data_IF_057993286622
#
_entry.id   IF_057993286622
#
_cell.length_a   1.000
_cell.length_b   1.000
_cell.length_c   1.000
_cell.angle_alpha   90.00
_cell.angle_beta   90.00
_cell.angle_gamma   90.00
#
_symmetry.space_group_name_H-M   'P 1'
#
loop_
_entity.id
_entity.type
_entity.pdbx_description
1 polymer ?
#
# COMPACT_ATOMS: atom_id res chain seq x y z
N UNK A 1 23.53 -27.95 33.22
CA UNK A 1 24.12 -27.49 34.56
C UNK A 1 23.26 -26.50 34.31
N UNK A 2 22.65 -26.70 35.37
CA UNK A 2 21.31 -25.44 36.30
C UNK A 2 21.83 -24.04 37.01
N UNK A 3 22.04 -23.77 36.93
CA UNK A 3 22.70 -22.15 37.42
C UNK A 3 22.05 -22.48 39.15
N UNK A 4 22.88 -22.65 39.81
CA UNK A 4 21.87 -22.29 41.38
C UNK A 4 21.12 -21.03 41.55
N UNK A 5 21.85 -19.63 41.07
CA UNK A 5 20.90 -18.79 40.72
C UNK A 5 19.37 -18.22 39.94
N UNK A 6 18.90 -19.19 39.65
CA UNK A 6 17.67 -19.64 39.25
C UNK A 6 16.66 -19.52 40.22
N UNK A 7 17.35 -20.34 41.09
CA UNK A 7 16.14 -20.37 42.25
C UNK A 7 15.46 -19.52 42.96
N UNK A 8 16.38 -18.55 42.89
CA UNK A 8 16.09 -16.88 43.70
C UNK A 8 14.96 -16.66 42.96
N UNK A 9 14.92 -16.13 41.77
CA UNK A 9 13.70 -15.67 41.24
C UNK A 9 11.89 -16.95 41.28
N UNK A 10 11.92 -17.71 41.75
CA UNK A 10 10.87 -18.63 42.40
C UNK A 10 10.04 -17.70 42.88
N UNK A 11 10.99 -16.85 44.16
CA UNK A 11 10.73 -16.15 44.88
C UNK A 11 9.43 -14.63 44.46
N UNK A 12 9.78 -15.00 43.32
CA UNK A 12 8.38 -13.73 42.72
C UNK A 12 7.59 -14.26 42.17
N UNK A 13 7.18 -15.31 42.30
CA UNK A 13 5.28 -16.24 42.11
C UNK A 13 5.32 -16.07 40.79
N UNK A 14 6.20 -15.24 39.86
CA UNK A 14 5.84 -15.41 38.29
C UNK A 14 6.04 -16.93 37.15
N UNK A 15 6.20 -17.87 37.85
CA UNK A 15 6.03 -18.88 37.29
C UNK A 15 7.50 -19.58 37.39
N UNK A 16 7.85 -20.18 35.95
CA UNK A 16 9.09 -20.63 35.89
C UNK A 16 10.07 -19.85 35.59
N UNK A 17 10.95 -19.79 35.50
CA UNK A 17 12.32 -18.52 35.11
C UNK A 17 12.80 -19.48 33.62
N UNK A 18 13.21 -18.75 32.51
CA UNK A 18 13.20 -19.51 31.61
C UNK A 18 15.36 -18.92 31.48
N UNK A 19 16.26 -19.33 31.42
CA UNK A 19 17.13 -19.14 31.78
C UNK A 19 18.23 -18.74 30.41
N UNK A 20 18.24 -17.36 29.95
CA UNK A 20 19.34 -17.47 28.42
C UNK A 20 20.46 -16.46 28.13
N UNK A 21 21.08 -17.42 27.41
CA UNK A 21 22.50 -16.76 27.34
C UNK A 21 22.81 -15.86 25.45
N UNK A 22 22.42 -14.74 25.63
CA UNK A 22 22.15 -13.61 24.56
C UNK A 22 23.35 -13.63 23.58
N UNK A 23 24.58 -14.16 24.55
CA UNK A 23 25.96 -13.99 24.34
C UNK A 23 26.28 -15.11 23.47
N UNK A 24 25.31 -16.94 24.12
CA UNK A 24 25.82 -17.82 23.52
C UNK A 24 24.31 -18.10 22.85
N UNK A 25 23.78 -17.88 22.94
CA UNK A 25 22.46 -18.48 21.63
C UNK A 25 21.59 -19.80 22.88
N UNK A 26 22.14 -19.80 24.58
CA UNK A 26 21.38 -20.88 24.79
C UNK A 26 20.02 -20.17 25.84
N UNK A 27 19.12 -21.41 25.76
CA UNK A 27 17.83 -21.47 26.23
C UNK A 27 17.03 -19.99 25.55
N UNK A 28 17.21 -19.30 24.35
CA UNK A 28 16.33 -18.59 23.67
C UNK A 28 15.41 -19.48 22.91
N UNK A 29 15.63 -20.64 22.23
CA UNK A 29 15.07 -21.84 21.97
C UNK A 29 13.61 -21.63 22.91
N UNK A 30 13.55 -22.20 23.99
CA UNK A 30 12.63 -22.55 25.53
C UNK A 30 11.86 -21.58 25.34
N UNK A 31 12.67 -20.09 25.38
CA UNK A 31 12.01 -18.83 25.88
C UNK A 31 10.75 -18.40 24.74
N UNK A 32 11.38 -18.47 23.29
CA UNK A 32 10.14 -18.53 22.14
C UNK A 32 9.53 -19.27 22.41
N UNK A 33 9.60 -20.38 22.30
CA UNK A 33 8.42 -21.35 22.53
C UNK A 33 7.36 -21.38 23.26
N UNK A 34 7.78 -21.01 24.66
CA UNK A 34 7.06 -20.38 25.82
C UNK A 34 6.29 -18.95 25.57
N UNK A 35 6.95 -18.09 24.50
CA UNK A 35 5.90 -16.74 24.62
C UNK A 35 5.18 -17.65 23.01
N UNK A 36 5.21 -18.55 22.38
CA UNK A 36 4.34 -18.81 21.29
C UNK A 36 2.84 -19.46 21.62
N UNK A 37 3.21 -19.80 23.08
CA UNK A 37 2.54 -20.93 23.82
C UNK A 37 1.38 -19.65 24.68
N UNK A 38 1.49 -18.51 24.63
CA UNK A 38 0.94 -17.49 24.98
C UNK A 38 0.32 -16.53 24.02
N UNK A 39 0.56 -16.79 23.07
CA UNK A 39 0.13 -15.79 21.84
C UNK A 39 -1.54 -16.49 21.27
N UNK A 40 -2.39 -15.40 21.28
CA UNK A 40 -3.55 -16.06 20.76
C UNK A 40 -3.40 -17.02 19.54
N UNK A 41 -4.27 -17.69 19.30
CA UNK A 41 -4.33 -18.70 18.05
C UNK A 41 -4.59 -17.96 17.24
N UNK A 42 -4.29 -18.11 15.98
CA UNK A 42 -3.90 -17.47 14.46
C UNK A 42 -5.65 -17.10 14.21
N UNK A 43 -6.67 -18.13 14.60
CA UNK A 43 -8.11 -18.29 14.47
C UNK A 43 -8.51 -16.71 14.89
N UNK A 44 -8.41 -16.42 15.81
CA UNK A 44 -9.09 -15.09 16.81
C UNK A 44 -8.33 -13.97 16.32
N UNK A 45 -7.01 -13.91 15.35
CA UNK A 45 -7.18 -12.78 14.55
C UNK A 45 -8.45 -12.75 13.58
N UNK A 46 -9.49 -11.82 14.29
CA UNK A 46 -10.40 -11.59 13.39
C UNK A 46 -10.54 -11.54 11.74
N UNK A 47 -11.19 -12.70 11.28
CA UNK A 47 -10.84 -12.76 9.96
C UNK A 47 -11.07 -11.31 9.82
N UNK A 48 -9.90 -11.02 8.95
CA UNK A 48 -9.97 -9.43 8.29
C UNK A 48 -10.98 -9.70 7.08
N UNK A 49 -11.91 -9.19 7.50
CA UNK A 49 -13.03 -8.96 6.41
C UNK A 49 -12.43 -8.49 5.00
N UNK A 50 -12.87 -9.56 4.35
CA UNK A 50 -12.70 -9.11 2.67
C UNK A 50 -13.23 -8.72 2.16
N UNK A 51 -12.55 -7.36 2.54
CA UNK A 51 -13.15 -6.27 2.39
C UNK A 51 -12.05 -5.32 1.85
N UNK A 52 -11.63 -4.55 0.80
CA UNK A 52 -10.52 -4.37 -0.03
C UNK A 52 -10.97 -2.88 0.24
N UNK A 53 -10.18 -2.13 1.00
CA UNK A 53 -10.08 -0.44 1.44
C UNK A 53 -9.72 0.41 0.15
N UNK A 54 -10.23 1.03 -0.32
CA UNK A 54 -9.89 2.06 -1.62
C UNK A 54 -10.19 3.55 -1.35
N UNK A 55 -8.70 4.10 -0.72
CA UNK A 55 -9.20 5.37 -0.83
C UNK A 55 -8.72 6.22 -2.56
N UNK A 56 -9.67 7.28 -2.52
CA UNK A 56 -9.29 8.23 -3.77
C UNK A 56 -9.20 9.06 -3.87
N UNK A 57 -7.87 9.86 -3.99
CA UNK A 57 -6.96 10.92 -3.96
C UNK A 57 -6.68 11.39 -5.24
N UNK A 58 -6.51 12.85 -4.74
CA UNK A 58 -6.15 13.72 -6.06
C UNK A 58 -6.82 15.11 -5.80
N UNK A 59 -5.85 16.16 -6.45
CA UNK A 59 -6.20 17.71 -6.50
C UNK A 59 -7.74 17.48 -5.81
N UNK A 60 -7.83 18.84 -5.76
CA UNK A 60 -9.51 19.38 -5.89
C UNK A 60 -10.02 19.23 -7.08
N UNK A 61 -11.70 19.46 -7.39
CA UNK A 61 -12.09 19.39 -9.31
C UNK A 61 -11.98 18.61 -9.84
N UNK A 62 -10.88 16.99 -9.88
CA UNK A 62 -10.03 16.31 -10.66
C UNK A 62 -10.98 15.04 -10.99
N UNK A 63 -12.57 15.22 -10.12
CA UNK A 63 -13.39 14.21 -10.20
C UNK A 63 -14.02 13.25 -9.30
N UNK A 64 -12.89 13.51 -8.44
CA UNK A 64 -13.60 12.32 -7.14
C UNK A 64 -14.81 11.72 -6.63
N UNK A 65 -15.84 13.11 -6.37
CA UNK A 65 -17.32 12.64 -5.88
C UNK A 65 -17.97 12.35 -7.49
N UNK A 66 -17.55 12.34 -8.48
CA UNK A 66 -17.87 11.94 -9.68
C UNK A 66 -17.97 10.62 -9.66
N UNK A 67 -17.32 9.80 -9.59
CA UNK A 67 -16.23 8.37 -9.48
C UNK A 67 -17.05 7.81 -8.59
N UNK A 68 -17.11 8.55 -7.44
CA UNK A 68 -17.84 8.05 -5.79
C UNK A 68 -19.21 7.86 -6.41
N UNK A 69 -19.78 8.90 -6.60
CA UNK A 69 -21.47 8.91 -7.19
C UNK A 69 -21.45 8.06 -7.99
N UNK A 70 -20.28 7.65 -9.29
CA UNK A 70 -21.01 6.79 -9.90
C UNK A 70 -20.60 5.31 -9.84
N UNK A 71 -20.13 5.14 -9.07
CA UNK A 71 -19.41 3.56 -8.56
C UNK A 71 -21.07 3.56 -7.41
N UNK A 72 -21.02 4.24 -6.53
CA UNK A 72 -22.17 3.54 -5.82
C UNK A 72 -23.69 4.06 -5.90
N UNK A 73 -23.77 4.27 -7.86
CA UNK A 73 -25.11 4.74 -7.90
C UNK A 73 -25.24 3.64 -9.20
N UNK A 74 -24.35 2.52 -9.87
CA UNK A 74 -24.44 1.73 -10.43
C UNK A 74 -25.61 0.76 -9.84
N UNK A 75 -26.85 0.25 -10.29
CA UNK A 75 -27.71 -0.91 -9.64
C UNK A 75 -27.24 -2.30 -9.25
N UNK A 76 -26.04 -2.54 -9.32
CA UNK A 76 -25.72 -3.43 -8.86
C UNK A 76 -24.75 -3.41 -7.63
N UNK A 77 -24.62 -2.11 -7.36
CA UNK A 77 -23.80 -1.78 -5.77
C UNK A 77 -25.15 -2.03 -4.54
N UNK A 78 -24.66 -3.06 -3.84
CA UNK A 78 -25.28 -3.68 -2.48
C UNK A 78 -24.54 -2.32 -1.26
N UNK A 79 -25.53 -1.07 -1.30
CA UNK A 79 -25.03 -0.61 0.03
C UNK A 79 -25.83 -1.01 1.14
N UNK A 80 -24.79 -1.77 2.13
CA UNK A 80 -25.04 -2.14 3.45
C UNK A 80 -24.66 -1.22 4.58
N UNK A 81 -25.86 -0.84 5.12
CA UNK A 81 -25.54 -0.20 5.97
C UNK A 81 -25.30 -1.39 7.25
N UNK A 82 -24.23 -1.92 7.23
CA UNK A 82 -23.34 -2.66 8.12
C UNK A 82 -23.74 -1.90 9.40
N UNK A 83 -25.20 -2.07 10.13
CA UNK A 83 -24.89 -1.59 11.70
C UNK A 83 -24.10 -2.56 12.36
N UNK A 84 -22.74 -2.09 12.71
CA UNK A 84 -21.73 -2.64 13.77
C UNK A 84 -20.42 -1.51 13.78
N UNK A 85 -20.15 -1.45 12.94
CA UNK A 85 -18.99 -0.39 12.30
C UNK A 85 -19.01 1.13 13.01
N UNK A 86 -19.13 1.27 14.15
CA UNK A 86 -19.90 2.28 15.11
C UNK A 86 -18.39 3.72 14.88
N UNK A 87 -17.82 3.53 13.92
CA UNK A 87 -16.40 4.66 13.59
C UNK A 87 -16.69 5.50 12.53
N UNK A 88 -17.02 5.52 11.75
CA UNK A 88 -16.93 6.89 10.63
C UNK A 88 -18.39 6.75 10.00
N UNK A 89 -19.49 7.83 9.98
CA UNK A 89 -20.64 7.78 8.78
C UNK A 89 -19.80 8.67 7.96
N UNK A 90 -18.75 8.26 7.33
CA UNK A 90 -17.93 9.00 6.52
C UNK A 90 -17.13 7.96 5.10
N UNK A 91 -17.19 6.46 5.60
CA UNK A 91 -17.16 5.54 4.30
C UNK A 91 -18.30 5.14 3.81
N UNK A 92 -18.09 4.54 2.61
CA UNK A 92 -19.34 3.77 1.89
C UNK A 92 -18.93 2.48 1.20
N UNK A 93 -19.72 0.97 1.90
CA UNK A 93 -19.21 0.15 2.05
C UNK A 93 -20.32 -0.42 0.39
N UNK A 94 -19.61 -1.35 -0.57
CA UNK A 94 -20.21 -1.93 -1.60
C UNK A 94 -19.70 -3.20 -1.99
N UNK A 95 -20.54 -3.84 -2.78
CA UNK A 95 -19.99 -5.54 -3.05
C UNK A 95 -20.19 -5.30 -4.35
N UNK A 96 -19.41 -5.82 -5.42
CA UNK A 96 -19.32 -6.06 -6.79
C UNK A 96 -18.88 -7.23 -7.43
N UNK A 97 -19.32 -8.13 -7.92
CA UNK A 97 -18.82 -9.40 -8.05
C UNK A 97 -18.71 -10.52 -6.99
N UNK A 98 -19.31 -10.44 -6.02
CA UNK A 98 -18.95 -11.26 -4.59
C UNK A 98 -17.69 -10.71 -4.19
N UNK A 99 -16.57 -9.74 -4.63
CA UNK A 99 -15.90 -8.67 -3.57
C UNK A 99 -16.30 -7.46 -3.06
N UNK A 100 -16.09 -7.74 -1.81
CA UNK A 100 -16.47 -6.43 -0.99
C UNK A 100 -15.58 -5.45 -0.60
N UNK A 101 -16.11 -4.11 -1.20
CA UNK A 101 -15.30 -2.65 -0.88
C UNK A 101 -15.52 -1.69 0.10
N UNK A 102 -14.83 -1.04 0.32
CA UNK A 102 -14.78 0.63 1.41
C UNK A 102 -14.31 1.35 1.03
N UNK A 103 -14.98 2.34 0.50
CA UNK A 103 -14.37 3.56 0.02
C UNK A 103 -14.51 4.58 1.14
N UNK A 104 -13.22 4.64 1.32
CA UNK A 104 -12.73 5.84 2.77
C UNK A 104 -13.03 7.29 2.48
N UNK A 105 -13.32 7.96 3.39
CA UNK A 105 -13.58 9.24 3.28
C UNK A 105 -14.68 10.20 2.34
N UNK A 106 -16.00 9.28 1.76
CA UNK A 106 -17.02 9.15 0.85
C UNK A 106 -17.62 10.63 1.71
N UNK A 107 -17.98 10.84 2.74
CA UNK A 107 -18.63 12.19 3.30
C UNK A 107 -17.95 13.43 2.52
N UNK A 108 -16.88 13.38 2.99
CA UNK A 108 -16.27 14.98 2.42
C UNK A 108 -15.98 14.92 0.96
N UNK A 109 -16.26 13.65 0.34
CA UNK A 109 -16.73 13.77 -0.98
C UNK A 109 -17.95 14.04 -1.59
N UNK A 110 -19.20 13.95 -0.60
CA UNK A 110 -20.43 13.94 -1.15
C UNK A 110 -20.95 15.63 -0.79
N UNK A 111 -20.65 15.62 0.36
CA UNK A 111 -20.33 17.42 0.81
C UNK A 111 -19.78 18.66 -0.46
N UNK A 112 -20.84 19.45 -1.36
CA UNK A 112 -20.17 20.16 -2.12
C UNK A 112 -19.65 21.29 -1.54
N UNK A 113 -18.25 21.50 -0.71
CA UNK A 113 -18.21 22.27 0.04
C UNK A 113 -17.57 23.58 -0.82
N UNK A 114 -18.49 25.09 -0.78
CA UNK A 114 -17.84 26.01 -1.09
C UNK A 114 -16.42 26.32 -0.37
N UNK A 115 -15.65 26.57 -1.42
CA UNK A 115 -14.09 27.02 -2.08
C UNK A 115 -13.66 27.77 -1.26
N UNK A 116 -12.81 27.76 0.11
CA UNK A 116 -11.97 28.70 0.83
C UNK A 116 -10.79 28.16 0.65
N UNK A 117 -9.65 29.50 0.79
CA UNK A 117 -7.79 28.89 0.81
C UNK A 117 -7.71 28.22 2.00
N UNK A 118 -8.24 27.84 2.71
CA UNK A 118 -8.45 27.02 4.12
C UNK A 118 -8.33 25.98 3.70
N UNK A 119 -8.59 25.15 2.23
CA UNK A 119 -8.96 23.79 1.61
C UNK A 119 -7.93 23.07 1.49
N UNK A 120 -6.64 23.92 1.17
CA UNK A 120 -5.31 22.81 0.67
C UNK A 120 -4.96 22.34 1.91
N UNK A 121 -4.85 22.43 3.15
CA UNK A 121 -3.84 22.09 3.94
C UNK A 121 -5.14 20.78 4.68
N UNK A 122 -6.33 21.18 4.38
CA UNK A 122 -6.77 20.35 4.77
C UNK A 122 -7.49 18.78 4.23
N UNK A 123 -7.40 19.17 2.23
CA UNK A 123 -7.64 18.53 1.79
C UNK A 123 -5.89 17.48 1.86
N UNK A 124 -4.68 17.97 1.88
CA UNK A 124 -3.60 17.16 2.45
C UNK A 124 -3.66 16.17 3.65
N UNK A 125 -3.93 16.62 4.85
CA UNK A 125 -3.98 15.64 5.74
C UNK A 125 -5.52 15.27 5.53
N UNK A 126 -6.64 14.97 4.94
CA UNK A 126 -7.69 14.17 4.67
C UNK A 126 -6.89 12.76 3.95
N UNK A 127 -6.20 13.65 2.31
CA UNK A 127 -5.52 12.57 1.74
C UNK A 127 -4.86 11.49 2.59
N UNK A 128 -3.78 11.88 3.36
CA UNK A 128 -3.04 11.06 4.50
C UNK A 128 -3.58 10.12 5.04
N UNK A 129 -4.84 10.77 5.93
CA UNK A 129 -5.85 9.50 6.60
C UNK A 129 -6.20 8.43 5.91
N UNK A 130 -6.91 9.32 4.89
CA UNK A 130 -7.70 8.24 3.97
C UNK A 130 -6.80 7.28 3.45
N UNK A 131 -5.29 7.52 3.13
CA UNK A 131 -4.17 6.70 2.63
C UNK A 131 -3.61 5.32 3.70
N UNK A 132 -3.66 6.16 4.95
CA UNK A 132 -3.09 5.14 6.19
C UNK A 132 -4.06 4.28 5.66
N UNK A 133 -5.71 4.57 6.31
CA UNK A 133 -6.36 3.58 6.41
C UNK A 133 -6.76 2.42 5.07
N UNK A 134 -6.42 2.81 3.98
CA UNK A 134 -6.29 2.23 2.62
C UNK A 134 -5.52 0.60 2.56
N UNK A 135 -6.01 0.03 1.57
CA UNK A 135 -5.44 -0.98 1.00
C UNK A 135 -4.75 -0.42 -0.52
N UNK A 136 -5.41 0.45 -1.14
CA UNK A 136 -5.14 0.68 -2.29
C UNK A 136 -5.96 1.93 -2.47
N UNK A 137 -4.57 2.74 -3.07
CA UNK A 137 -5.05 4.03 -3.29
C UNK A 137 -5.20 4.25 -5.32
N UNK A 138 -6.41 4.95 -5.38
CA UNK A 138 -7.12 5.53 -6.89
C UNK A 138 -6.30 6.85 -6.85
N UNK A 139 -5.40 7.12 -7.49
CA UNK A 139 -4.93 8.61 -7.21
C UNK A 139 -5.16 8.94 -8.63
N UNK A 140 -5.94 10.34 -8.59
CA UNK A 140 -7.13 10.83 -9.26
C UNK A 140 -6.09 11.65 -10.10
N UNK A 141 -6.17 11.90 -12.04
CA UNK A 141 -5.23 13.28 -12.80
C UNK A 141 -6.41 13.60 -13.73
N UNK A 142 -6.20 14.51 -13.73
CA UNK A 142 -7.34 15.39 -14.62
C UNK A 142 -6.54 15.26 -16.37
N UNK A 143 -7.19 14.74 -16.75
CA UNK A 143 -6.53 14.20 -18.80
C UNK A 143 -6.47 15.94 -18.76
N UNK A 144 -7.54 16.72 -19.04
CA UNK A 144 -7.33 17.98 -19.40
C UNK A 144 -6.03 18.95 -18.88
N UNK A 145 -5.61 18.76 -17.44
CA UNK A 145 -4.34 19.41 -17.25
C UNK A 145 -3.29 18.80 -17.08
N UNK A 146 -3.06 17.26 -17.38
CA UNK A 146 -1.96 16.16 -17.26
C UNK A 146 -1.59 16.58 -15.66
N UNK A 147 -0.16 16.14 -15.60
CA UNK A 147 0.44 15.99 -13.94
C UNK A 147 0.53 17.24 -13.72
N UNK A 148 0.61 17.56 -12.77
CA UNK A 148 0.59 18.89 -11.96
C UNK A 148 1.62 18.58 -10.80
N UNK A 149 2.16 19.34 -10.02
CA UNK A 149 3.31 19.42 -9.23
C UNK A 149 2.16 18.91 -7.53
N UNK A 150 1.15 19.27 -7.59
CA UNK A 150 0.00 19.20 -6.53
C UNK A 150 -0.35 17.59 -6.86
N UNK A 151 -0.55 17.01 -7.80
CA UNK A 151 -0.41 15.71 -8.02
C UNK A 151 0.56 14.54 -7.90
N UNK A 152 1.67 15.38 -8.45
CA UNK A 152 2.87 14.67 -8.27
C UNK A 152 3.03 14.50 -6.49
N UNK A 153 2.65 15.61 -5.61
CA UNK A 153 2.94 15.56 -4.15
C UNK A 153 1.54 14.48 -3.78
N UNK A 154 0.61 14.48 -3.82
CA UNK A 154 -0.34 13.96 -3.40
C UNK A 154 0.28 12.30 -3.49
N UNK A 155 -0.04 12.20 -5.30
CA UNK A 155 0.98 10.18 -5.58
C UNK A 155 2.26 9.99 -4.70
N UNK A 156 3.10 11.09 -4.02
CA UNK A 156 4.26 10.79 -3.26
C UNK A 156 4.04 10.61 -1.77
N UNK A 157 2.55 10.83 -1.03
CA UNK A 157 2.70 10.17 0.04
C UNK A 157 1.89 9.14 -0.06
N UNK A 158 0.56 8.64 -0.85
CA UNK A 158 0.96 7.46 -1.21
C UNK A 158 2.17 6.17 -1.50
N UNK A 159 2.67 6.70 -2.23
CA UNK A 159 3.96 5.78 -2.53
C UNK A 159 5.00 5.55 -1.34
N UNK A 160 4.94 6.97 -0.55
CA UNK A 160 6.09 6.85 0.98
C UNK A 160 5.78 5.79 1.69
N UNK A 161 4.07 5.59 1.58
CA UNK A 161 3.33 4.99 2.50
C UNK A 161 3.19 3.89 2.12
N UNK A 162 3.95 2.97 1.01
CA UNK A 162 3.89 1.67 0.24
C UNK A 162 2.66 0.98 0.64
N UNK A 163 1.25 1.95 -0.37
CA UNK A 163 0.31 1.76 -0.76
C UNK A 163 0.03 0.67 -2.31
N UNK A 164 -0.71 0.09 -2.41
CA UNK A 164 -0.54 -0.23 -3.62
C UNK A 164 -1.69 0.83 -4.42
N UNK A 165 -0.88 1.18 -5.80
CA UNK A 165 -1.49 2.55 -6.18
C UNK A 165 -1.61 2.01 -7.44
N UNK A 166 -3.01 2.75 -8.13
CA UNK A 166 -3.28 2.85 -9.45
C UNK A 166 -3.66 4.50 -9.81
N UNK A 167 -3.11 4.87 -10.86
CA UNK A 167 -3.19 6.34 -11.35
C UNK A 167 -4.02 6.20 -12.69
N UNK A 168 -5.20 6.90 -11.91
CA UNK A 168 -6.70 7.67 -12.51
C UNK A 168 -6.43 8.95 -13.53
N UNK A 169 -6.23 8.75 -14.38
CA UNK A 169 -6.34 9.73 -15.79
C UNK A 169 -7.67 9.72 -16.05
N UNK A 170 -8.60 10.92 -15.47
CA UNK A 170 -10.13 10.86 -15.60
C UNK A 170 -10.76 11.73 -16.67
N UNK A 171 -11.75 12.71 -16.72
CA UNK A 171 -12.10 13.52 -17.71
C UNK A 171 -11.46 12.70 -18.90
N UNK A 172 -11.54 11.72 -19.26
CA UNK A 172 -11.12 10.67 -20.79
C UNK A 172 -12.51 11.27 -21.67
N UNK A 173 -13.84 11.67 -21.78
CA UNK A 173 -14.11 12.50 -22.01
C UNK A 173 -14.04 13.61 -22.57
N UNK A 174 -13.45 14.40 -22.11
CA UNK A 174 -13.09 15.76 -22.18
C UNK A 174 -12.03 16.49 -23.23
N UNK A 175 -11.27 15.34 -23.37
CA UNK A 175 -9.92 15.88 -24.36
C UNK A 175 -10.67 15.04 -25.85
N UNK A 176 -9.75 15.88 -26.71
CA UNK A 176 -9.55 15.59 -28.58
C UNK A 176 -8.63 14.60 -28.60
N UNK A 177 -8.52 13.58 -29.13
CA UNK A 177 -8.26 11.96 -29.35
C UNK A 177 -7.73 11.56 -30.81
N UNK A 178 -6.63 12.03 -31.07
CA UNK A 178 -6.10 11.21 -32.14
C UNK A 178 -5.65 9.40 -31.84
N UNK A 179 -5.12 8.85 -32.63
CA UNK A 179 -4.47 7.35 -32.69
C UNK A 179 -3.62 7.46 -31.61
N UNK A 180 -3.13 8.76 -31.40
CA UNK A 180 -1.67 7.82 -29.84
C UNK A 180 -1.95 8.96 -29.01
N UNK A 181 -2.96 9.37 -28.66
CA UNK A 181 -3.16 10.50 -27.65
C UNK A 181 -3.45 9.62 -26.41
N UNK A 182 -3.68 8.70 -26.00
CA UNK A 182 -3.19 7.97 -25.06
C UNK A 182 -2.24 7.54 -24.64
N UNK A 183 -1.29 6.87 -25.81
CA UNK A 183 0.47 6.53 -25.57
C UNK A 183 0.91 7.75 -25.06
N UNK A 184 0.95 8.80 -25.85
CA UNK A 184 1.85 10.28 -25.28
C UNK A 184 1.32 10.94 -24.21
N UNK A 185 0.35 10.44 -23.05
CA UNK A 185 -0.35 10.88 -22.14
C UNK A 185 0.07 9.77 -20.93
N UNK A 186 0.47 8.67 -21.24
CA UNK A 186 0.48 7.45 -20.65
C UNK A 186 2.24 7.86 -20.38
N UNK A 187 2.91 8.03 -21.25
CA UNK A 187 4.47 8.37 -21.83
C UNK A 187 4.39 9.79 -20.92
N UNK A 188 3.99 10.71 -20.85
CA UNK A 188 3.94 11.99 -19.84
C UNK A 188 3.78 11.45 -18.31
N UNK A 189 2.66 10.95 -17.77
CA UNK A 189 2.33 10.30 -16.91
C UNK A 189 3.84 9.46 -16.26
N UNK A 190 3.89 8.80 -17.00
CA UNK A 190 5.49 7.81 -16.76
C UNK A 190 6.31 8.52 -16.29
N UNK A 191 6.80 10.22 -17.33
CA UNK A 191 7.82 10.80 -16.95
C UNK A 191 8.19 11.29 -15.61
N UNK A 192 6.47 12.21 -15.12
CA UNK A 192 6.29 12.82 -14.13
C UNK A 192 6.29 11.91 -12.66
N UNK A 193 5.67 11.14 -12.89
CA UNK A 193 5.26 10.11 -12.08
C UNK A 193 6.31 8.88 -12.28
N UNK A 194 7.58 9.52 -12.19
CA UNK A 194 8.64 7.77 -13.25
C UNK A 194 9.24 6.94 -11.57
N UNK A 195 8.63 7.37 -10.09
CA UNK A 195 8.91 6.85 -9.28
C UNK A 195 7.93 5.53 -9.05
N UNK A 196 6.84 5.92 -9.77
CA UNK A 196 5.55 4.99 -9.59
C UNK A 196 5.25 3.88 -10.81
N UNK A 197 6.45 3.58 -11.33
CA UNK A 197 6.56 2.53 -12.62
C UNK A 197 5.45 1.31 -12.21
N UNK A 198 5.57 0.47 -10.85
CA UNK A 198 4.82 -0.25 -10.74
C UNK A 198 3.35 -0.32 -10.84
N UNK A 199 2.78 1.35 -10.53
CA UNK A 199 1.47 1.50 -10.68
C UNK A 199 0.86 1.56 -12.05
N UNK A 200 -0.44 0.79 -12.01
CA UNK A 200 -1.04 0.27 -13.50
C UNK A 200 -1.52 2.11 -13.87
N UNK A 201 -1.85 2.25 -15.03
CA UNK A 201 -2.49 3.71 -15.38
C UNK A 201 -3.71 3.65 -15.96
N UNK A 202 -5.35 3.83 -15.93
CA UNK A 202 -6.64 3.77 -16.01
C UNK A 202 -7.16 5.18 -16.93
N UNK A 203 -7.07 5.35 -17.67
CA UNK A 203 -8.19 6.49 -18.72
C UNK A 203 -9.31 5.95 -18.33
N UNK A 204 -10.08 7.09 -17.77
CA UNK A 204 -11.41 6.92 -17.61
C UNK A 204 -12.21 8.23 -17.51
N UNK A 205 -13.75 7.76 -17.80
CA UNK A 205 -14.54 9.06 -17.50
C UNK A 205 -15.64 9.04 -16.40
N UNK A 206 -15.43 9.26 -15.39
CA UNK A 206 -16.43 9.45 -14.03
C UNK A 206 -17.40 9.86 -14.79
N UNK A 207 -17.36 10.83 -15.30
CA UNK A 207 -18.94 11.53 -15.96
C UNK A 207 -19.78 10.79 -17.02
N UNK A 208 -19.13 9.72 -17.58
CA UNK A 208 -19.74 9.43 -18.90
C UNK A 208 -20.47 7.80 -18.17
N UNK A 209 -19.41 7.01 -17.52
CA UNK A 209 -19.34 5.59 -16.94
C UNK A 209 -18.01 4.92 -17.63
N UNK A 210 -17.26 5.82 -18.68
CA UNK A 210 -16.26 5.43 -19.97
C UNK A 210 -15.23 4.51 -18.91
N UNK A 211 -15.26 2.93 -18.82
CA UNK A 211 -14.18 2.29 -18.52
C UNK A 211 -13.67 2.34 -16.50
N UNK A 212 -14.87 2.65 -16.23
CA UNK A 212 -15.26 2.84 -14.54
C UNK A 212 -14.96 1.56 -14.26
N UNK A 213 -15.73 0.12 -14.72
CA UNK A 213 -15.45 -1.31 -14.82
C UNK A 213 -14.33 -1.71 -14.68
N UNK A 214 -13.19 -1.15 -15.50
CA UNK A 214 -12.03 -1.42 -15.31
C UNK A 214 -11.18 -1.31 -14.21
N UNK A 215 -11.43 -0.53 -13.42
CA UNK A 215 -11.37 -0.24 -11.97
C UNK A 215 -11.25 -1.37 -11.15
N UNK A 216 -12.39 -2.05 -10.69
CA UNK A 216 -12.42 -3.09 -10.01
C UNK A 216 -11.39 -4.12 -10.22
N UNK A 217 -11.26 -4.77 -11.31
CA UNK A 217 -10.41 -5.68 -12.20
C UNK A 217 -8.94 -5.00 -11.19
N UNK A 218 -8.44 -3.75 -11.85
CA UNK A 218 -7.32 -3.30 -11.45
C UNK A 218 -7.13 -3.14 -9.93
N UNK A 219 -8.18 -2.95 -9.10
CA UNK A 219 -7.77 -2.87 -7.60
C UNK A 219 -7.58 -4.23 -7.14
N UNK A 220 -8.28 -5.57 -7.30
CA UNK A 220 -7.87 -6.60 -7.09
C UNK A 220 -6.63 -6.94 -7.38
N UNK A 221 -6.44 -7.14 -8.69
CA UNK A 221 -4.52 -6.95 -9.34
C UNK A 221 -3.54 -6.54 -8.17
N UNK A 222 -3.81 -5.17 -8.22
CA UNK A 222 -3.06 -4.23 -7.21
C UNK A 222 -2.73 -5.36 -5.63
N UNK A 223 -3.91 -5.05 -5.30
CA UNK A 223 -4.10 -5.68 -4.02
C UNK A 223 -3.80 -7.14 -3.39
N UNK A 224 -4.17 -8.05 -4.69
CA UNK A 224 -3.39 -9.11 -4.62
C UNK A 224 -1.71 -9.15 -4.83
N UNK A 225 -1.06 -8.28 -5.85
CA UNK A 225 0.23 -8.27 -5.58
C UNK A 225 0.90 -7.69 -4.70
N UNK A 226 0.34 -6.77 -3.65
CA UNK A 226 1.17 -6.23 -2.92
C UNK A 226 0.89 -7.51 -1.57
N UNK A 227 -0.02 -8.27 -1.76
CA UNK A 227 -0.21 -9.42 -0.83
C UNK A 227 0.60 -10.77 -0.98
N UNK A 228 1.20 -10.73 -2.36
CA UNK A 228 2.28 -11.64 -2.52
C UNK A 228 3.35 -11.56 -1.96
N UNK A 229 3.52 -13.54 -1.78
CA UNK A 229 5.07 -13.75 -1.04
C UNK A 229 5.20 -14.42 -1.88
N UNK A 230 6.58 -13.79 -2.03
CA UNK A 230 7.85 -14.20 -3.36
C UNK A 230 8.88 -15.14 -2.00
N UNK A 231 8.77 -16.90 -2.82
CA UNK A 231 9.44 -17.49 -2.52
C UNK A 231 11.32 -17.37 -2.50
N UNK A 232 12.24 -17.16 -1.41
CA UNK A 232 13.52 -16.93 -1.17
C UNK A 232 14.22 -17.59 -2.01
N UNK A 233 14.17 -18.33 -2.66
CA UNK A 233 14.48 -18.91 -3.95
C UNK A 233 14.58 -17.93 -5.57
N UNK A 234 13.21 -17.37 -5.49
CA UNK A 234 12.98 -16.55 -6.50
C UNK A 234 13.45 -15.45 -6.37
N UNK A 235 13.84 -15.13 -5.39
CA UNK A 235 14.23 -13.78 -4.82
C UNK A 235 15.52 -13.31 -5.32
N UNK A 236 16.55 -14.63 -4.71
CA UNK A 236 17.93 -14.28 -4.42
C UNK A 236 18.30 -14.92 -6.12
N UNK A 237 17.04 -15.50 -7.31
CA UNK A 237 17.82 -15.78 -8.90
C UNK A 237 17.64 -14.41 -8.94
N UNK A 238 16.50 -13.56 -8.62
CA UNK A 238 16.63 -12.00 -9.11
C UNK A 238 17.44 -11.18 -8.78
N UNK A 239 18.09 -11.32 -7.81
CA UNK A 239 18.90 -11.07 -7.24
C UNK A 239 20.70 -11.03 -7.76
N UNK A 240 20.42 -12.31 -8.14
CA UNK A 240 22.11 -12.86 -8.83
C UNK A 240 22.01 -12.25 -10.22
N UNK A 241 20.51 -12.06 -10.77
CA UNK A 241 20.67 -11.32 -12.05
C UNK A 241 20.72 -9.74 -12.57
N UNK A 242 20.36 -8.87 -11.49
CA UNK A 242 20.74 -7.88 -11.02
C UNK A 242 21.85 -7.41 -10.84
N UNK A 243 22.36 -8.23 -10.29
CA UNK A 243 24.40 -7.98 -9.92
C UNK A 243 25.19 -8.44 -11.18
N UNK A 244 24.75 -9.43 -11.93
CA UNK A 244 25.19 -9.55 -12.87
C UNK A 244 25.05 -8.39 -14.08
N UNK A 245 23.94 -7.94 -14.11
CA UNK A 245 23.70 -6.53 -14.85
C UNK A 245 23.92 -5.28 -14.25
N UNK A 246 24.17 -4.95 -13.64
CA UNK A 246 25.00 -3.79 -12.54
C UNK A 246 25.45 -4.06 -11.49
N UNK A 247 26.49 -4.29 -11.47
CA UNK A 247 28.23 -4.20 -10.42
C UNK A 247 27.85 -3.47 -9.48
N UNK A 248 28.23 -4.87 -8.53
CA UNK A 248 27.85 -3.50 -6.52
C UNK A 248 29.01 -2.50 -6.60
N UNK A 249 28.68 -0.88 -6.27
CA UNK A 249 29.24 0.28 -5.57
C UNK A 249 30.48 -0.32 -5.32
N UNK A 250 31.73 0.73 -5.44
CA UNK A 250 32.88 0.06 -4.36
C UNK A 250 33.33 1.60 -3.44
N UNK A 251 33.27 1.60 -2.31
CA UNK A 251 33.63 3.03 -1.86
C UNK A 251 34.62 2.95 -0.99
N UNK A 252 36.03 3.54 -1.32
CA UNK A 252 36.80 3.46 -0.53
C UNK A 252 37.70 2.60 -1.05
N UNK A 253 37.56 1.56 -1.85
CA UNK A 253 38.04 0.78 -1.81
C UNK A 253 37.68 -1.09 -1.45
N UNK A 254 36.30 -0.19 -0.85
CA UNK A 254 35.58 -1.60 -0.30
C UNK A 254 34.26 -1.95 -1.32
N UNK A 255 34.48 -2.75 -1.70
CA UNK A 255 32.70 -3.53 -2.65
C UNK A 255 31.61 -3.72 -2.06
N UNK A 256 30.84 -3.23 -2.28
CA UNK A 256 29.38 -3.95 -1.85
C UNK A 256 29.45 -5.24 -1.80
N UNK A 257 28.91 -6.53 -0.56
CA UNK A 257 28.95 -7.62 -0.85
C UNK A 257 27.43 -7.68 -0.70
N UNK A 258 26.36 -8.66 -1.61
CA UNK A 258 25.44 -8.68 -1.41
C UNK A 258 25.15 -10.35 -0.99
N UNK A 259 24.89 -10.83 -0.10
CA UNK A 259 24.50 -12.54 0.41
C UNK A 259 23.49 -13.31 -0.21
N UNK A 260 22.38 -12.20 0.57
CA UNK A 260 21.29 -12.78 -0.15
C UNK A 260 19.79 -11.40 0.47
N UNK A 261 18.76 -11.81 -0.25
CA UNK A 261 17.60 -11.29 -0.11
C UNK A 261 16.68 -11.95 0.54
N UNK A 262 15.06 -11.59 1.21
CA UNK A 262 14.10 -12.31 2.07
C UNK A 262 12.91 -11.42 2.30
N UNK A 263 12.09 -11.77 1.72
CA UNK A 263 10.91 -10.48 1.94
C UNK A 263 10.20 -11.18 3.64
N UNK A 264 9.88 -9.81 4.56
CA UNK A 264 9.69 -10.06 5.65
C UNK A 264 8.41 -10.04 6.19
N UNK A 265 7.54 -9.20 5.17
CA UNK A 265 6.21 -8.48 4.85
C UNK A 265 5.54 -8.35 3.58
N UNK A 266 4.38 -8.31 4.05
CA UNK A 266 3.26 -8.09 2.91
C UNK A 266 2.25 -6.73 3.19
N UNK A 267 1.58 -6.07 2.00
CA UNK A 267 0.91 -5.05 1.78
C UNK A 267 1.63 -3.60 3.16
N UNK A 268 2.62 -3.46 3.09
CA UNK A 268 3.18 -3.42 1.76
C UNK A 268 4.25 -4.20 1.69
N UNK A 269 4.61 -5.34 0.41
CA UNK A 269 6.14 -5.87 0.45
C UNK A 269 7.13 -5.10 1.41
N UNK A 270 7.66 -6.21 2.35
CA UNK A 270 8.90 -5.45 2.65
C UNK A 270 10.30 -6.72 2.57
N UNK A 271 11.01 -6.34 2.05
CA UNK A 271 12.55 -6.90 1.70
C UNK A 271 13.78 -6.62 2.75
N UNK A 272 14.37 -7.94 2.75
CA UNK A 272 15.34 -7.12 3.92
C UNK A 272 16.88 -8.32 2.80
N UNK A 273 17.72 -7.47 2.72
CA UNK A 273 19.09 -7.78 1.74
C UNK A 273 20.22 -7.89 2.74
N UNK A 274 20.94 -9.04 2.58
CA UNK A 274 22.40 -8.81 3.72
C UNK A 274 23.20 -8.47 2.86
N UNK A 275 24.12 -7.82 3.67
CA UNK A 275 25.23 -7.29 2.88
C UNK A 275 26.15 -7.17 3.73
N UNK A 276 27.74 -7.19 3.41
CA UNK A 276 28.99 -6.64 4.22
C UNK A 276 28.80 -5.60 4.96
N UNK A 277 28.30 -4.37 4.17
CA UNK A 277 28.27 -2.69 4.53
C UNK A 277 27.24 -2.29 4.08
N UNK A 278 25.79 -2.13 5.13
CA UNK A 278 24.71 -0.80 4.54
C UNK A 278 24.99 0.28 4.07
N UNK A 279 26.09 0.80 4.78
CA UNK A 279 26.36 2.34 4.20
C UNK A 279 26.96 2.58 2.93
N UNK A 280 27.56 1.40 1.97
CA UNK A 280 27.75 1.03 0.71
C UNK A 280 26.81 0.79 -0.07
N UNK A 281 25.09 0.51 0.56
CA UNK A 281 24.19 0.90 -0.52
C UNK A 281 24.07 2.35 -1.00
N UNK A 282 23.84 2.52 -2.01
CA UNK A 282 23.48 3.89 -2.62
C UNK A 282 22.58 3.90 -3.06
N UNK A 283 21.36 4.87 -2.87
CA UNK A 283 19.76 5.20 -3.17
C UNK A 283 20.11 4.61 -5.01
N UNK A 284 20.98 4.91 -5.80
CA UNK A 284 20.69 4.37 -6.87
C UNK A 284 20.74 3.20 -7.35
N UNK A 285 21.53 2.74 -6.11
CA UNK A 285 22.23 0.96 -6.83
C UNK A 285 20.76 -0.11 -6.32
#
# INVERSE_FOLDING_TARGET
>A
HTNPDIYEFYNLGLGDPYPVSAVHGHGTGDLLDACFEHFPPEDQAEAEDDVIKVAIIGKPNVGKSSLVNRILGQERVIVSDVAGTTRDAVDSYFEKDGQKYLIIDTAGMRKKSKVDDRVEKFSVLRATMAIERSDVCAIMIDAQEGVTEQDTKVAGLAHDAGKACIIVVNKWDAIEKDGKTMQRMEEDVRRDLSYMTYAPVLFLSALTGQRVEKLFGLIDSVVNQAAMRIPTGVLNQVLADAQARVQPPTDKGKRLKIYYMTQIGVKPPHFVIFCNDAQLFHFSY
#
